data_IF_131721972312
#
_entry.id   IF_131721972312
#
_cell.length_a   1.000
_cell.length_b   1.000
_cell.length_c   1.000
_cell.angle_alpha   90.00
_cell.angle_beta   90.00
_cell.angle_gamma   90.00
#
_symmetry.space_group_name_H-M   'P 1'
#
loop_
_entity.id
_entity.type
_entity.pdbx_description
1 polymer ?
#
# COMPACT_ATOMS: atom_id res chain seq x y z
N UNK A 1 10.15 -13.69 -5.09
CA UNK A 1 9.08 -13.70 -4.83
C UNK A 1 9.29 -11.82 -4.62
N UNK A 2 8.42 -11.29 -5.15
CA UNK A 2 8.28 -9.69 -4.88
C UNK A 2 7.04 -9.30 -3.78
N UNK A 3 7.26 -8.70 -3.01
CA UNK A 3 5.72 -7.28 -2.37
C UNK A 3 4.91 -7.25 -2.95
N UNK A 4 4.89 -6.65 -4.16
CA UNK A 4 4.00 -6.56 -5.63
C UNK A 4 3.28 -7.91 -5.89
N UNK A 5 3.84 -9.23 -5.61
CA UNK A 5 2.99 -9.96 -5.94
C UNK A 5 1.27 -10.11 -5.12
N UNK A 6 1.58 -9.96 -4.54
CA UNK A 6 -0.30 -9.59 -3.54
C UNK A 6 -0.69 -8.08 -3.88
N UNK A 7 -0.01 -7.57 -4.86
CA UNK A 7 -1.03 -6.04 -5.21
C UNK A 7 -0.20 -5.00 -3.61
N UNK A 8 -1.15 -3.54 -4.19
CA UNK A 8 -0.94 -2.44 -3.26
C UNK A 8 -0.86 -2.93 -1.77
N UNK A 9 -1.91 -3.06 -1.42
CA UNK A 9 -2.98 -4.16 -0.13
C UNK A 9 -1.77 -4.89 0.43
N UNK A 10 -1.34 -5.76 -0.37
CA UNK A 10 0.11 -7.16 0.61
C UNK A 10 1.16 -6.17 0.43
N UNK A 11 1.32 -4.98 -0.13
CA UNK A 11 2.71 -4.43 -0.01
C UNK A 11 2.47 -3.39 1.01
N UNK A 12 1.36 -2.81 1.21
CA UNK A 12 1.32 -1.97 2.35
C UNK A 12 1.18 -3.06 3.59
N UNK A 13 0.52 -3.73 3.76
CA UNK A 13 0.57 -5.03 5.10
C UNK A 13 2.28 -5.01 5.26
N UNK A 14 2.76 -5.44 4.35
CA UNK A 14 4.06 -5.74 4.21
C UNK A 14 5.05 -4.87 4.82
N UNK A 15 4.94 -3.35 4.17
CA UNK A 15 5.75 -1.94 5.15
C UNK A 15 5.12 -2.25 6.24
N UNK A 16 3.74 -1.98 6.37
CA UNK A 16 3.44 -1.81 8.10
C UNK A 16 4.04 -2.61 8.98
N UNK A 17 4.28 -4.13 8.69
CA UNK A 17 4.77 -5.13 9.41
C UNK A 17 6.26 -4.49 9.38
N UNK A 18 6.92 -4.02 8.71
CA UNK A 18 8.24 -3.45 8.43
C UNK A 18 8.70 -2.61 9.69
N UNK A 19 7.84 -1.62 9.39
CA UNK A 19 7.60 -0.33 10.71
C UNK A 19 7.39 -0.82 11.75
N UNK A 20 6.44 -1.25 12.02
CA UNK A 20 6.30 -2.20 12.94
C UNK A 20 7.56 -3.10 13.65
N UNK A 21 8.25 -3.57 12.98
CA UNK A 21 9.70 -4.36 13.58
C UNK A 21 10.51 -3.35 13.67
N UNK A 22 10.59 -2.41 13.22
CA UNK A 22 11.25 -1.21 13.74
C UNK A 22 11.26 -0.78 14.46
N UNK A 23 9.92 -0.47 15.04
CA UNK A 23 9.38 0.19 16.45
C UNK A 23 9.81 -0.49 17.16
N UNK A 24 9.28 -1.90 17.47
CA UNK A 24 9.85 -3.22 18.19
C UNK A 24 11.20 -3.17 18.68
N UNK A 25 11.98 -3.20 17.72
CA UNK A 25 13.58 -3.35 17.47
C UNK A 25 14.03 -1.81 18.53
N UNK A 26 13.76 -0.92 18.13
CA UNK A 26 13.89 0.59 18.96
C UNK A 26 13.31 0.38 20.49
N UNK A 27 12.01 -0.44 20.78
CA UNK A 27 11.27 0.14 21.63
C UNK A 27 12.33 -0.89 22.41
N UNK A 28 12.81 -1.73 21.79
CA UNK A 28 13.86 -3.11 23.12
C UNK A 28 14.84 -2.28 23.28
N UNK A 29 15.57 -1.71 22.21
CA UNK A 29 16.76 -1.05 22.86
C UNK A 29 16.93 0.34 23.57
N UNK A 30 15.83 1.04 23.85
CA UNK A 30 15.54 2.41 24.50
C UNK A 30 14.26 1.91 25.80
N UNK A 31 14.60 0.99 25.81
CA UNK A 31 13.45 0.41 27.13
C UNK A 31 12.62 0.77 27.09
N UNK A 32 11.24 1.05 25.73
CA UNK A 32 10.34 1.27 25.69
C UNK A 32 9.29 -0.61 25.00
N UNK A 33 9.00 -1.42 25.89
CA UNK A 33 8.78 -2.42 25.41
C UNK A 33 7.48 -3.07 25.42
N UNK A 34 6.53 -4.20 25.05
CA UNK A 34 5.44 -4.42 25.51
C UNK A 34 4.09 -4.42 24.75
N UNK A 35 2.91 -4.59 25.48
CA UNK A 35 1.70 -4.45 24.67
C UNK A 35 1.24 -3.36 23.93
N UNK A 36 1.87 -2.41 23.74
CA UNK A 36 2.18 -1.26 23.08
C UNK A 36 2.37 -1.75 21.70
N UNK A 37 3.09 -2.28 21.29
CA UNK A 37 3.46 -2.26 19.88
C UNK A 37 3.09 -4.22 19.16
N UNK A 38 2.30 -4.17 19.64
CA UNK A 38 1.61 -5.71 19.07
C UNK A 38 0.49 -6.30 18.49
N UNK A 39 -0.08 -6.90 17.21
CA UNK A 39 -1.43 -6.68 16.70
C UNK A 39 -2.36 -7.40 17.24
N UNK A 40 -3.62 -6.91 17.63
CA UNK A 40 -4.88 -7.66 16.65
C UNK A 40 -5.22 -6.91 15.42
N UNK A 41 -5.16 -5.70 14.91
CA UNK A 41 -5.09 -5.95 13.09
C UNK A 41 -4.29 -4.28 13.16
N UNK A 42 -3.04 -4.30 13.41
CA UNK A 42 -2.70 -2.74 13.08
C UNK A 42 -3.25 -1.82 13.66
N UNK A 43 -3.26 -1.02 14.62
CA UNK A 43 -3.83 0.12 15.54
C UNK A 43 -2.92 0.29 16.41
N UNK A 44 -1.98 1.57 16.21
CA UNK A 44 -1.48 2.22 17.30
C UNK A 44 -1.64 3.52 17.17
N UNK A 45 -1.79 3.87 18.61
CA UNK A 45 -2.60 5.52 18.85
C UNK A 45 -1.29 6.30 18.39
N UNK A 46 -2.22 7.57 18.10
CA UNK A 46 -1.36 8.40 17.26
C UNK A 46 -0.55 9.08 18.44
N UNK A 47 -0.74 9.37 19.52
CA UNK A 47 0.90 9.92 20.34
C UNK A 47 1.78 8.81 20.31
N UNK A 48 1.33 7.78 20.53
CA UNK A 48 2.85 6.52 20.66
C UNK A 48 3.13 6.43 19.06
N UNK A 49 2.76 6.72 18.25
CA UNK A 49 3.61 6.97 16.56
C UNK A 49 4.06 7.80 16.97
N UNK A 50 4.02 9.27 17.10
CA UNK A 50 4.84 10.50 17.26
C UNK A 50 5.85 10.40 18.03
N UNK A 51 5.68 9.94 19.67
CA UNK A 51 7.19 9.49 20.52
C UNK A 51 7.80 8.78 19.41
N UNK A 52 7.83 7.38 19.51
CA UNK A 52 8.67 6.70 18.51
C UNK A 52 9.53 6.93 17.14
N UNK A 53 8.23 7.78 16.77
CA UNK A 53 8.95 8.04 15.33
C UNK A 53 9.92 9.19 15.36
N UNK A 54 9.24 9.99 16.45
CA UNK A 54 10.37 11.16 16.78
C UNK A 54 11.46 10.71 17.09
N UNK A 55 11.53 9.94 17.99
CA UNK A 55 12.86 9.22 18.56
C UNK A 55 13.42 8.25 17.33
N UNK A 56 13.03 7.93 16.97
CA UNK A 56 13.78 6.94 15.67
C UNK A 56 14.43 8.06 14.63
N UNK A 57 13.89 8.98 14.22
CA UNK A 57 13.91 10.42 13.91
C UNK A 57 14.87 10.90 13.95
N UNK A 58 15.05 11.06 15.44
CA UNK A 58 16.31 11.26 16.33
C UNK A 58 17.36 10.78 15.84
N UNK A 59 17.64 9.54 16.17
CA UNK A 59 18.58 8.68 15.59
C UNK A 59 19.27 8.36 14.58
N UNK A 60 18.15 8.41 13.36
CA UNK A 60 18.74 9.07 11.82
C UNK A 60 19.30 10.45 11.58
N UNK A 61 18.81 11.31 12.40
CA UNK A 61 19.28 12.48 12.26
C UNK A 61 20.89 12.78 12.85
N UNK A 62 21.14 11.64 14.22
CA UNK A 62 22.25 11.49 15.13
C UNK A 62 23.26 10.80 13.97
N UNK A 63 22.48 9.89 13.15
CA UNK A 63 23.17 9.11 12.12
C UNK A 63 23.97 10.17 10.93
N UNK A 64 22.81 10.81 10.67
CA UNK A 64 23.36 11.73 8.94
C UNK A 64 24.26 12.87 9.36
N UNK A 65 24.09 13.64 10.81
CA UNK A 65 25.17 14.08 10.85
C UNK A 65 26.23 13.67 11.46
N UNK A 66 26.76 12.57 11.70
CA UNK A 66 28.09 11.62 12.04
C UNK A 66 28.67 11.34 9.99
N UNK A 67 27.95 11.24 9.59
CA UNK A 67 28.06 11.23 8.07
C UNK A 67 28.23 12.58 6.92
N UNK A 68 27.81 13.58 7.45
CA UNK A 68 27.58 14.80 7.04
C UNK A 68 26.80 14.99 6.27
N UNK A 69 25.77 14.24 6.02
CA UNK A 69 24.35 14.17 5.94
C UNK A 69 23.68 15.62 6.51
N UNK A 70 22.80 16.74 5.61
CA UNK A 70 21.66 17.20 6.29
C UNK A 70 20.36 16.84 6.89
N UNK A 71 19.92 16.50 8.01
CA UNK A 71 19.01 15.67 8.66
C UNK A 71 17.59 16.16 7.52
N UNK A 72 17.85 17.90 7.25
CA UNK A 72 16.45 17.89 6.02
C UNK A 72 16.27 17.16 4.89
N UNK A 73 17.57 16.72 4.44
CA UNK A 73 17.41 15.94 3.65
C UNK A 73 16.90 14.10 3.23
N UNK A 74 16.73 13.94 4.76
CA UNK A 74 16.26 12.54 5.42
C UNK A 74 14.90 12.67 5.00
N UNK A 75 14.06 13.70 5.52
CA UNK A 75 12.87 13.99 5.79
C UNK A 75 12.35 14.03 4.09
N UNK A 76 12.97 14.84 3.35
CA UNK A 76 12.46 15.27 2.09
C UNK A 76 12.45 14.05 1.26
N UNK A 77 13.47 13.00 1.19
CA UNK A 77 13.39 11.80 1.03
C UNK A 77 12.36 11.00 1.28
N UNK A 78 11.78 10.62 2.68
CA UNK A 78 10.86 9.74 3.04
C UNK A 78 9.74 10.27 3.34
N UNK A 79 9.55 11.98 2.87
CA UNK A 79 8.20 12.32 2.21
C UNK A 79 8.03 12.29 0.70
N UNK A 80 9.06 12.31 -0.60
CA UNK A 80 9.06 11.85 -1.66
C UNK A 80 8.29 10.65 -2.12
N UNK A 81 9.43 9.51 -1.14
CA UNK A 81 8.96 8.07 -1.38
C UNK A 81 7.43 7.69 -0.88
N UNK A 82 7.01 8.04 0.53
CA UNK A 82 5.43 8.30 0.67
C UNK A 82 4.71 8.66 -0.44
N UNK A 83 4.97 9.94 -1.00
CA UNK A 83 4.15 10.63 -2.31
C UNK A 83 4.17 9.66 -3.48
N UNK A 84 4.71 9.23 -3.56
CA UNK A 84 5.16 8.30 -5.05
C UNK A 84 4.66 6.79 -4.89
N UNK A 85 4.81 6.19 -3.51
CA UNK A 85 4.44 5.11 -3.16
C UNK A 85 2.71 5.11 -3.24
N UNK A 86 2.44 6.18 -3.14
CA UNK A 86 0.70 6.33 -2.72
C UNK A 86 0.04 6.40 -4.32
N UNK A 87 0.37 7.11 -4.92
CA UNK A 87 0.29 7.33 -6.54
C UNK A 87 0.42 6.04 -6.85
N UNK A 88 1.23 5.44 -6.86
CA UNK A 88 1.53 4.53 -7.59
C UNK A 88 0.45 2.90 -7.08
N UNK A 89 -0.11 3.32 -5.79
CA UNK A 89 -0.76 2.65 -5.15
C UNK A 89 -1.90 2.69 -5.89
N UNK A 90 -2.45 4.19 -6.46
CA UNK A 90 -3.82 4.47 -6.56
C UNK A 90 -3.83 3.80 -8.24
N UNK A 91 -2.72 4.30 -8.78
CA UNK A 91 -3.00 3.76 -10.25
C UNK A 91 -2.79 2.27 -10.40
N UNK A 92 -2.44 1.59 -9.47
CA UNK A 92 -2.58 0.13 -10.03
C UNK A 92 -4.34 -0.11 -8.99
N UNK A 93 -4.88 0.38 -8.29
CA UNK A 93 -6.39 0.15 -7.80
C UNK A 93 -7.12 0.90 -9.34
N UNK A 94 -7.03 2.07 -9.57
CA UNK A 94 -7.58 2.18 -11.09
C UNK A 94 -7.64 0.93 -12.07
N UNK A 95 -5.93 0.68 -12.41
CA UNK A 95 -6.14 -0.12 -13.25
C UNK A 95 -6.72 -1.75 -13.54
N UNK A 96 -6.94 -2.31 -12.13
CA UNK A 96 -7.03 -3.58 -11.55
C UNK A 96 -8.69 -3.35 -11.41
N UNK A 97 -9.42 -2.20 -10.93
CA UNK A 97 -10.75 -1.62 -11.92
C UNK A 97 -11.40 -1.65 -13.30
N UNK A 98 -10.15 -1.08 -13.70
CA UNK A 98 -10.86 -1.12 -15.50
C UNK A 98 -11.01 -2.61 -15.71
N UNK A 99 -9.45 -3.38 -15.76
CA UNK A 99 -9.55 -5.05 -15.67
C UNK A 99 -10.77 -5.47 -15.72
N UNK A 100 -10.80 -5.30 -14.21
CA UNK A 100 -12.45 -6.60 -13.74
C UNK A 100 -13.65 -5.58 -14.79
N UNK A 101 -13.68 -4.41 -14.46
CA UNK A 101 -14.98 -4.06 -15.45
C UNK A 101 -14.77 -4.27 -16.66
N UNK A 102 -13.83 -4.55 -17.73
CA UNK A 102 -13.61 -5.32 -19.20
C UNK A 102 -14.00 -6.52 -19.01
N UNK A 103 -13.41 -7.60 -17.86
CA UNK A 103 -13.65 -8.84 -17.94
C UNK A 103 -15.09 -8.96 -17.95
N UNK A 104 -15.95 -8.46 -16.64
CA UNK A 104 -17.43 -8.45 -16.68
C UNK A 104 -18.50 -7.85 -17.77
N UNK A 105 -17.88 -6.86 -18.57
CA UNK A 105 -18.53 -6.41 -19.99
C UNK A 105 -18.40 -7.09 -20.87
N UNK A 106 -17.01 -8.43 -21.01
CA UNK A 106 -17.18 -9.14 -21.90
C UNK A 106 -18.13 -10.29 -21.81
N UNK A 107 -17.71 -10.82 -20.42
CA UNK A 107 -19.04 -11.96 -20.23
C UNK A 107 -20.00 -11.61 -20.46
N UNK A 108 -20.71 -10.41 -19.84
CA UNK A 108 -22.34 -9.87 -20.18
C UNK A 108 -22.50 -10.30 -21.84
N UNK A 109 -21.81 -9.62 -22.73
CA UNK A 109 -21.62 -9.33 -23.89
C UNK A 109 -21.78 -10.84 -24.86
N UNK A 110 -20.94 -11.99 -24.26
CA UNK A 110 -20.72 -13.12 -24.60
C UNK A 110 -21.73 -14.17 -24.27
N UNK A 111 -22.65 -13.62 -22.98
CA UNK A 111 -23.78 -14.39 -22.38
C UNK A 111 -25.25 -13.70 -23.04
N UNK A 112 -25.32 -12.57 -23.04
CA UNK A 112 -26.44 -11.85 -23.47
C UNK A 112 -26.20 -11.03 -25.14
N UNK A 113 -25.28 -10.84 -25.39
CA UNK A 113 -25.09 -9.98 -26.55
C UNK A 113 -24.65 -10.76 -27.68
N UNK A 114 -23.65 -11.87 -27.41
CA UNK A 114 -23.65 -12.39 -28.74
C UNK A 114 -25.11 -13.22 -29.16
N UNK A 115 -26.10 -14.29 -28.09
CA UNK A 115 -27.01 -14.73 -28.83
C UNK A 115 -27.86 -14.03 -29.25
N UNK A 116 -27.96 -12.32 -28.92
CA UNK A 116 -29.05 -11.50 -29.50
C UNK A 116 -27.96 -11.02 -30.78
N UNK A 117 -27.38 -10.99 -31.00
CA UNK A 117 -26.50 -11.21 -32.60
C UNK A 117 -26.55 -11.99 -33.45
N UNK A 118 -26.53 -13.09 -33.13
CA UNK A 118 -26.59 -14.32 -33.87
C UNK A 118 -28.16 -14.12 -34.25
N UNK A 119 -28.76 -13.70 -33.52
CA UNK A 119 -30.30 -14.10 -33.88
C UNK A 119 -30.99 -13.17 -34.80
N UNK A 120 -30.16 -11.78 -34.52
CA UNK A 120 -30.35 -11.13 -35.54
C UNK A 120 -29.60 -11.28 -37.17
N UNK A 121 -28.47 -11.82 -36.85
CA UNK A 121 -28.43 -12.03 -38.29
C UNK A 121 -28.38 -13.54 -38.97
N UNK A 122 -28.98 -13.84 -38.42
CA UNK A 122 -30.11 -15.02 -39.04
C UNK A 122 -31.52 -14.24 -39.08
N UNK A 123 -31.94 -13.39 -38.70
CA UNK A 123 -33.19 -12.98 -39.18
C UNK A 123 -34.35 -13.39 -38.32
N UNK A 124 -33.56 -13.91 -37.04
CA UNK A 124 -35.10 -14.54 -36.24
C UNK A 124 -35.09 -13.73 -35.21
N UNK A 125 -35.33 -11.91 -35.30
CA UNK A 125 -35.82 -11.27 -34.24
C UNK A 125 -37.56 -11.28 -34.52
N UNK A 126 -37.98 -10.91 -33.50
CA UNK A 126 -39.69 -10.85 -33.41
C UNK A 126 -40.10 -9.92 -34.17
N UNK A 127 -41.17 -9.74 -34.76
CA UNK A 127 -42.15 -9.34 -35.45
C UNK A 127 -42.94 -8.40 -34.43
#
# INVERSE_FOLDING_TARGET
MSIYDDGAAGANEARARWALTAMEAMGRETGQTGESYFPGTLMVGAEVIREVAGDLMANLFHLARLNGVDPALIVAAGAMHFVEEIDEEWQELEQNAIESAADELTEDFRKRGLPELEKFLKGEGDK
#
